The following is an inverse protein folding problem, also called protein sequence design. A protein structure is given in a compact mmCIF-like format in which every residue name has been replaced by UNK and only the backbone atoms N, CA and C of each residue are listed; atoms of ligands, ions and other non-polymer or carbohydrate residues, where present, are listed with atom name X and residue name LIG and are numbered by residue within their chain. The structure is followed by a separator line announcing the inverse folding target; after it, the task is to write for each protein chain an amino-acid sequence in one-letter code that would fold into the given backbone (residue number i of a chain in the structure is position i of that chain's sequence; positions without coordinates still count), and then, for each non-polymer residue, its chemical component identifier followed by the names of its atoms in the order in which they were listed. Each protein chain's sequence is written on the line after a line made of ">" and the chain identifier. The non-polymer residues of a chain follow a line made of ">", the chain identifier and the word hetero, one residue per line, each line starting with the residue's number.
data_IF_046518797318
#
_entry.id   IF_046518797318
#
_cell.length_a   1.000
_cell.length_b   1.000
_cell.length_c   1.000
_cell.angle_alpha   90.00
_cell.angle_beta   90.00
_cell.angle_gamma   90.00
#
_symmetry.space_group_name_H-M   'P 1'
#
loop_
_entity.id
_entity.type
_entity.pdbx_description
1 polymer ?
#
# COMPACT_ATOMS: atom_id res chain seq x y z
N UNK A 1 -4.09 -14.36 6.57
CA UNK A 1 -3.63 -13.45 6.44
C UNK A 1 -4.77 -12.73 5.94
N UNK A 2 -6.32 -12.81 5.49
CA UNK A 2 -7.58 -12.09 5.54
C UNK A 2 -7.86 -11.64 7.08
N UNK A 3 -8.00 -13.02 8.04
CA UNK A 3 -8.09 -12.81 9.39
C UNK A 3 -7.11 -11.63 10.14
N UNK A 4 -6.09 -11.47 9.88
CA UNK A 4 -5.21 -10.63 10.60
C UNK A 4 -5.52 -9.10 9.59
N UNK A 5 -5.70 -8.85 8.87
CA UNK A 5 -6.01 -8.04 7.90
C UNK A 5 -7.12 -7.36 8.21
N UNK A 6 -8.42 -8.05 8.50
CA UNK A 6 -9.26 -7.68 9.07
C UNK A 6 -9.79 -7.26 10.42
N UNK A 7 -8.89 -7.74 11.23
CA UNK A 7 -8.39 -7.35 12.71
C UNK A 7 -7.73 -5.87 13.07
N UNK A 8 -6.89 -5.37 11.85
CA UNK A 8 -6.53 -4.34 11.56
C UNK A 8 -7.21 -3.22 11.54
N UNK A 9 -7.94 -3.74 9.92
CA UNK A 9 -9.18 -3.10 9.49
C UNK A 9 -9.99 -2.16 10.53
N UNK A 10 -10.61 -2.96 10.87
CA UNK A 10 -11.57 -3.24 12.33
C UNK A 10 -11.17 -2.05 13.48
N UNK A 11 -9.88 -2.41 13.65
CA UNK A 11 -9.14 -1.81 14.65
C UNK A 11 -9.26 -0.34 13.90
N UNK A 12 -9.24 0.05 13.03
CA UNK A 12 -8.95 1.42 12.66
C UNK A 12 -10.36 1.75 12.72
N UNK A 13 -11.21 1.35 12.37
CA UNK A 13 -12.90 1.73 12.19
C UNK A 13 -13.02 2.09 13.38
N UNK A 14 -12.75 1.35 14.90
CA UNK A 14 -13.36 1.68 16.26
C UNK A 14 -11.95 2.56 16.50
N UNK A 15 -10.88 2.65 15.79
CA UNK A 15 -10.25 4.30 16.39
C UNK A 15 -10.78 5.40 16.12
N UNK A 16 -11.14 5.24 14.43
CA UNK A 16 -11.83 6.55 13.98
C UNK A 16 -13.70 7.06 14.60
N UNK A 17 -13.98 5.70 14.54
CA UNK A 17 -15.47 6.05 14.66
C UNK A 17 -15.96 5.82 16.09
N UNK A 18 -15.30 4.95 16.80
CA UNK A 18 -15.31 4.74 18.60
C UNK A 18 -16.68 3.20 18.21
N UNK A 19 -16.83 3.19 17.51
CA UNK A 19 -18.06 1.97 16.51
C UNK A 19 -17.18 0.65 16.03
N UNK A 20 -17.52 -0.50 16.87
CA UNK A 20 -17.11 -2.18 16.41
C UNK A 20 -17.83 -2.44 15.31
N UNK A 21 -17.32 -2.97 14.02
CA UNK A 21 -17.65 -3.47 12.92
C UNK A 21 -17.23 -4.36 12.34
N UNK A 22 -17.34 -5.74 12.61
CA UNK A 22 -16.78 -6.81 12.18
C UNK A 22 -16.91 -6.52 10.18
N UNK A 23 -15.66 -6.55 9.36
CA UNK A 23 -15.57 -6.67 8.07
C UNK A 23 -15.44 -8.18 7.64
N UNK A 24 -15.96 -8.56 6.46
CA UNK A 24 -15.81 -9.82 5.87
C UNK A 24 -14.37 -10.53 5.07
N UNK A 25 -13.92 -11.22 6.36
CA UNK A 25 -12.79 -11.89 5.77
C UNK A 25 -12.70 -13.00 4.83
N UNK A 26 -13.92 -13.48 4.05
CA UNK A 26 -13.79 -14.20 2.79
C UNK A 26 -14.03 -12.96 1.78
N UNK A 27 -14.57 -11.81 1.74
CA UNK A 27 -14.50 -10.57 1.18
C UNK A 27 -13.09 -10.59 0.79
N UNK A 28 -12.00 -10.35 1.61
CA UNK A 28 -10.71 -10.13 1.62
C UNK A 28 -9.86 -11.14 0.90
N UNK A 29 -10.29 -12.03 1.88
CA UNK A 29 -9.75 -13.57 0.80
C UNK A 29 -9.42 -13.75 -0.42
N UNK A 30 -10.87 -13.64 -1.16
CA UNK A 30 -11.14 -13.86 -2.57
C UNK A 30 -10.40 -12.30 -3.24
N UNK A 31 -10.95 -11.72 -3.12
CA UNK A 31 -10.43 -10.36 -3.89
C UNK A 31 -8.30 -10.26 -3.55
N UNK A 32 -8.01 -10.79 -2.27
CA UNK A 32 -6.79 -11.03 -2.40
C UNK A 32 -5.79 -12.02 -3.13
N UNK A 33 -6.57 -13.33 -3.36
CA UNK A 33 -6.22 -14.39 -4.31
C UNK A 33 -6.51 -14.17 -5.64
N UNK A 34 -7.61 -13.50 -6.08
CA UNK A 34 -7.18 -12.68 -7.81
C UNK A 34 -6.27 -11.95 -8.09
N UNK A 35 -5.81 -11.17 -7.13
CA UNK A 35 -4.44 -10.21 -7.22
C UNK A 35 -3.29 -10.71 -7.36
N UNK A 36 -3.54 -12.44 -6.98
CA UNK A 36 -1.81 -13.15 -7.05
C UNK A 36 -2.03 -14.08 -8.02
N UNK A 37 -0.98 -13.84 -8.87
CA UNK A 37 -0.72 -14.34 -10.29
C UNK A 37 -1.13 -16.02 -9.98
N UNK A 38 -0.74 -16.69 -9.07
CA UNK A 38 -0.94 -18.08 -8.88
C UNK A 38 -2.32 -18.95 -9.13
N UNK A 39 -3.11 -17.64 -8.93
CA UNK A 39 -4.47 -17.83 -8.98
C UNK A 39 -5.25 -18.08 -10.69
N UNK A 40 -4.44 -17.34 -11.36
CA UNK A 40 -4.65 -17.03 -12.49
C UNK A 40 -6.01 -18.48 -13.89
N UNK A 41 -5.56 -19.89 -13.12
CA UNK A 41 -6.40 -20.73 -13.72
C UNK A 41 -7.70 -21.49 -12.69
N UNK A 42 -8.50 -19.96 -12.13
CA UNK A 42 -9.41 -20.60 -10.95
C UNK A 42 -8.66 -20.61 -8.96
N UNK A 43 -9.33 -20.36 -8.87
CA UNK A 43 -9.53 -20.32 -7.09
C UNK A 43 -9.46 -21.21 -6.74
N UNK A 44 -8.55 -21.38 -5.26
CA UNK A 44 -8.66 -22.43 -4.17
C UNK A 44 -7.77 -22.55 -2.97
N UNK A 45 -8.25 -22.75 -2.49
CA UNK A 45 -8.06 -22.82 -0.37
C UNK A 45 -5.87 -22.94 -0.49
N UNK A 46 -5.82 -22.20 -1.15
CA UNK A 46 -3.86 -21.96 -0.68
C UNK A 46 -3.16 -20.73 -0.04
N UNK A 47 -3.87 -19.83 0.50
CA UNK A 47 -3.70 -18.87 1.28
C UNK A 47 -3.10 -18.01 0.03
N UNK A 48 -2.74 -16.81 0.98
CA UNK A 48 -2.46 -15.18 -0.13
C UNK A 48 -1.46 -15.01 0.56
N UNK A 49 -0.21 -13.72 0.14
CA UNK A 49 0.49 -13.01 0.68
C UNK A 49 -0.39 -11.77 1.37
N UNK A 50 -0.02 -10.92 2.21
CA UNK A 50 -0.36 -9.59 2.84
C UNK A 50 -0.57 -8.40 1.78
N UNK A 51 1.05 -8.55 0.79
CA UNK A 51 0.72 -7.55 0.22
C UNK A 51 -0.54 -7.97 -0.79
N UNK A 52 -0.90 -8.99 -1.47
CA UNK A 52 -2.33 -9.16 -2.13
C UNK A 52 -3.61 -8.47 -1.28
N UNK A 53 -3.09 -9.26 -0.13
CA UNK A 53 -4.51 -8.98 0.55
C UNK A 53 -4.53 -6.84 0.92
N UNK A 54 -3.69 -6.28 1.21
CA UNK A 54 -3.56 -5.29 0.89
C UNK A 54 -4.21 -4.70 -0.13
N UNK A 55 -3.43 -4.98 -1.28
CA UNK A 55 -3.64 -4.17 -2.67
C UNK A 55 -5.33 -4.57 -2.77
N UNK A 56 -5.69 -6.19 -2.19
CA UNK A 56 -7.03 -5.90 -2.58
C UNK A 56 -7.99 -4.80 -1.88
N UNK A 57 -7.36 -4.18 -0.79
CA UNK A 57 -8.37 -3.78 0.43
C UNK A 57 -7.96 -2.41 -0.13
N UNK A 58 -7.29 -1.93 -0.70
CA UNK A 58 -6.77 -0.44 -1.70
C UNK A 58 -7.66 -0.37 -2.83
N UNK A 59 -7.91 -1.62 -3.64
CA UNK A 59 -8.71 -1.61 -4.45
C UNK A 59 -10.56 -1.40 -4.52
N UNK A 60 -10.86 -2.57 -3.75
CA UNK A 60 -12.10 -2.88 -3.31
C UNK A 60 -12.59 -2.63 -2.48
N UNK A 61 -11.93 -2.22 -1.17
CA UNK A 61 -12.11 -1.95 0.34
C UNK A 61 -12.75 -3.54 1.07
N UNK A 62 -13.56 -3.25 1.53
CA UNK A 62 -14.32 -4.24 2.58
C UNK A 62 -15.70 -3.86 2.94
N UNK A 63 -16.27 -5.08 2.43
CA UNK A 63 -17.89 -5.21 3.27
C UNK A 63 -18.35 -5.69 4.49
N UNK A 64 -19.23 -5.51 5.38
CA UNK A 64 -19.60 -5.94 6.61
C UNK A 64 -19.60 -7.52 6.82
N UNK A 65 -19.16 -8.08 7.33
CA UNK A 65 -18.99 -9.78 8.10
C UNK A 65 -20.16 -10.44 7.23
N UNK A 66 -21.70 -9.44 7.42
CA UNK A 66 -22.89 -10.39 7.49
C UNK A 66 -23.57 -9.82 5.73
N UNK A 67 -22.75 -9.43 5.15
CA UNK A 67 -22.95 -9.31 3.73
C UNK A 67 -22.58 -10.44 2.90
N UNK A 68 -21.30 -11.30 3.65
CA UNK A 68 -20.42 -12.16 3.18
C UNK A 68 -19.97 -12.67 4.17
N UNK A 69 -20.72 -13.69 5.07
CA UNK A 69 -20.45 -14.27 6.09
C UNK A 69 -18.84 -14.93 6.13
N UNK A 70 -18.28 -15.55 6.95
CA UNK A 70 -17.65 -16.78 7.31
C UNK A 70 -18.24 -17.94 7.00
N UNK A 71 -18.24 -18.49 5.68
CA UNK A 71 -18.78 -19.71 5.61
C UNK A 71 -18.00 -20.38 4.95
N UNK A 72 -17.24 -21.88 5.02
CA UNK A 72 -16.19 -22.41 4.20
C UNK A 72 -17.24 -22.95 2.59
N UNK A 73 -18.38 -22.91 2.77
CA UNK A 73 -19.19 -22.91 1.45
C UNK A 73 -18.55 -21.61 0.69
N UNK A 74 -18.50 -20.40 1.13
CA UNK A 74 -17.69 -19.08 0.38
C UNK A 74 -16.54 -18.80 0.12
N UNK A 75 -15.62 -20.14 0.86
CA UNK A 75 -14.26 -19.47 0.15
C UNK A 75 -13.91 -19.63 -0.84
N UNK A 76 -14.82 -20.02 -1.71
CA UNK A 76 -14.00 -20.13 -3.50
C UNK A 76 -15.15 -19.04 -4.04
N UNK A 77 -15.91 -18.77 -3.36
CA UNK A 77 -17.77 -17.98 -4.30
C UNK A 77 -17.23 -16.49 -4.55
N UNK A 78 -18.00 -15.81 -5.11
CA UNK A 78 -17.64 -14.39 -5.89
C UNK A 78 -18.25 -14.04 -4.70
N UNK A 79 -18.22 -12.53 -4.13
CA UNK A 79 -18.88 -11.86 -3.21
C UNK A 79 -19.54 -10.91 -4.07
N UNK A 80 -20.84 -10.95 -3.79
CA UNK A 80 -22.02 -10.63 -4.47
C UNK A 80 -21.83 -9.28 -4.59
N UNK A 81 -22.52 -8.43 -5.74
CA UNK A 81 -22.25 -6.85 -6.29
C UNK A 81 -22.96 -5.98 -5.17
N UNK A 82 -23.39 -6.35 -4.23
CA UNK A 82 -24.04 -5.48 -3.25
C UNK A 82 -22.73 -5.33 -1.97
N UNK A 83 -21.64 -6.55 -1.82
CA UNK A 83 -20.40 -6.59 -1.31
C UNK A 83 -19.80 -5.41 -1.88
N UNK A 84 -19.60 -5.82 -3.23
CA UNK A 84 -18.73 -4.22 -4.21
C UNK A 84 -19.10 -3.26 -3.52
N UNK A 85 -20.60 -2.98 -3.63
CA UNK A 85 -21.21 -1.32 -3.75
C UNK A 85 -20.98 -0.89 -1.98
N UNK A 86 -20.98 -2.31 -1.20
CA UNK A 86 -20.74 -1.36 0.10
C UNK A 86 -18.98 -0.87 0.53
N UNK A 87 -18.39 -2.02 -0.34
CA UNK A 87 -16.84 -2.37 0.30
C UNK A 87 -16.76 -1.03 -0.63
N UNK A 88 -16.34 -0.56 -1.52
CA UNK A 88 -16.02 0.71 -2.45
C UNK A 88 -15.55 1.98 -1.70
N UNK A 89 -17.03 2.09 -0.93
CA UNK A 89 -16.73 3.33 0.15
C UNK A 89 -15.99 3.33 1.35
N UNK A 90 -15.67 2.08 1.97
CA UNK A 90 -14.18 1.55 3.13
C UNK A 90 -12.98 1.31 2.07
N UNK A 91 -12.13 1.86 1.59
CA UNK A 91 -10.99 1.28 0.64
C UNK A 91 -9.77 1.91 1.66
N UNK A 92 -8.22 1.11 1.54
CA UNK A 92 -7.40 1.77 2.34
C UNK A 92 -7.25 2.83 1.31
N UNK A 93 -6.82 3.81 2.34
CA UNK A 93 -5.73 5.22 1.69
C UNK A 93 -4.98 5.65 2.25
N UNK A 94 -4.19 5.14 3.20
CA UNK A 94 -2.83 4.92 3.62
C UNK A 94 -2.57 3.69 4.34
N UNK A 95 -1.37 3.65 4.04
CA UNK A 95 -0.70 1.63 4.73
C UNK A 95 0.77 2.51 3.80
N UNK A 96 1.25 1.41 4.84
CA UNK A 96 2.82 1.13 4.42
C UNK A 96 3.29 0.37 5.01
N UNK A 97 4.32 -0.39 3.94
CA UNK A 97 5.31 -1.60 4.72
C UNK A 97 6.17 -1.48 5.79
N UNK A 98 6.25 -2.07 6.59
CA UNK A 98 7.54 -1.71 7.67
C UNK A 98 8.50 -2.64 7.61
N UNK A 99 9.85 -2.36 7.64
CA UNK A 99 10.83 -3.47 7.63
C UNK A 99 11.53 -4.07 9.06
N UNK A 100 11.83 -5.51 8.54
CA UNK A 100 12.15 -6.28 9.55
C UNK A 100 13.00 -5.64 10.67
N UNK A 101 12.61 -4.34 11.59
CA UNK A 101 13.86 -3.87 12.15
C UNK A 101 12.38 -3.22 13.41
N UNK A 102 13.64 -3.82 15.04
CA UNK A 102 12.29 -3.98 15.68
C UNK A 102 12.07 -2.25 15.99
N UNK A 103 13.20 -1.19 15.92
CA UNK A 103 12.66 -0.03 15.99
C UNK A 103 11.62 0.60 15.27
N UNK A 104 11.29 0.40 14.03
CA UNK A 104 10.40 0.43 12.79
C UNK A 104 9.02 0.33 13.64
N UNK A 105 9.00 -1.20 13.80
CA UNK A 105 8.06 -2.35 14.89
C UNK A 105 7.28 -1.22 15.63
N UNK A 106 8.40 -0.81 16.64
CA UNK A 106 7.82 -0.15 17.75
C UNK A 106 7.43 1.39 17.59
N UNK A 107 8.19 2.55 16.62
CA UNK A 107 7.89 3.69 16.15
C UNK A 107 6.51 3.42 15.88
N UNK A 108 6.15 2.39 14.63
CA UNK A 108 4.43 1.79 14.45
C UNK A 108 3.31 1.78 15.36
N UNK A 109 3.95 0.62 16.51
CA UNK A 109 3.23 0.66 17.58
C UNK A 109 3.01 1.67 18.22
N UNK A 110 3.26 2.21 18.44
CA UNK A 110 3.79 3.70 19.51
C UNK A 110 3.11 4.67 19.15
N UNK A 111 2.93 4.90 17.47
CA UNK A 111 2.19 5.83 17.13
C UNK A 111 0.52 5.27 16.97
N UNK A 112 0.53 4.36 17.73
CA UNK A 112 -1.19 3.78 17.73
C UNK A 112 -1.60 3.02 16.37
N UNK A 113 -0.81 2.25 15.68
CA UNK A 113 -1.20 1.72 14.50
C UNK A 113 -0.95 0.29 14.50
N UNK A 114 -1.83 -0.54 14.66
CA UNK A 114 -1.36 -2.40 15.03
C UNK A 114 -0.83 -2.62 13.47
N UNK A 115 0.22 -3.61 13.23
CA UNK A 115 0.25 -3.98 12.03
C UNK A 115 0.39 -5.40 11.89
N UNK A 116 0.27 -5.77 10.70
CA UNK A 116 0.12 -7.07 10.34
C UNK A 116 1.81 -7.65 9.77
N UNK A 117 2.08 -8.82 10.00
CA UNK A 117 3.22 -9.61 9.83
C UNK A 117 2.93 -11.04 9.30
N UNK A 118 3.68 -11.63 8.70
CA UNK A 118 4.22 -13.15 8.20
C UNK A 118 5.17 -13.61 9.20
N UNK A 119 4.65 -14.58 10.00
CA UNK A 119 5.66 -15.12 10.97
C UNK A 119 5.74 -16.53 10.36
N UNK A 120 6.92 -16.89 10.07
CA UNK A 120 7.18 -18.48 9.91
C UNK A 120 6.89 -19.52 10.97
N UNK A 121 5.99 -20.65 11.29
CA UNK A 121 5.89 -21.42 12.79
C UNK A 121 6.10 -23.12 12.72
N UNK A 122 6.70 -23.21 13.03
CA UNK A 122 7.05 -24.75 13.56
C UNK A 122 6.06 -25.52 14.40
N UNK A 123 6.09 -26.65 14.72
CA UNK A 123 5.23 -27.84 16.07
C UNK A 123 5.22 -26.94 17.14
N UNK A 124 6.82 -26.28 17.58
CA UNK A 124 7.02 -25.40 18.51
C UNK A 124 6.26 -24.42 19.15
N UNK A 125 5.32 -23.61 18.03
CA UNK A 125 4.52 -22.35 17.88
C UNK A 125 3.08 -23.16 18.67
N UNK A 126 2.96 -23.70 18.41
CA UNK A 126 1.70 -24.69 18.93
C UNK A 126 1.91 -24.87 20.74
N UNK A 127 2.71 -24.77 21.08
CA UNK A 127 3.09 -24.83 23.10
C UNK A 127 2.83 -23.46 23.34
N UNK A 128 2.73 -22.45 22.60
CA UNK A 128 2.34 -21.25 23.42
C UNK A 128 1.30 -21.09 23.67
N UNK A 129 -0.16 -21.84 23.92
CA UNK A 129 -1.01 -21.83 24.17
C UNK A 129 -0.92 -22.27 25.55
N UNK A 130 -0.44 -23.55 25.78
CA UNK A 130 0.21 -23.83 27.10
C UNK A 130 0.89 -23.41 27.97
N UNK A 131 1.99 -22.18 27.40
CA UNK A 131 2.57 -21.35 27.76
C UNK A 131 2.27 -19.81 28.33
N UNK A 132 1.45 -19.67 28.67
CA UNK A 132 0.85 -18.18 28.71
C UNK A 132 0.97 -17.29 27.66
N UNK A 133 1.06 -17.78 26.44
CA UNK A 133 0.58 -17.32 25.27
C UNK A 133 2.33 -16.81 24.37
N UNK A 134 3.39 -16.89 25.38
CA UNK A 134 4.75 -17.01 24.93
C UNK A 134 5.26 -17.97 23.90
N UNK A 135 5.53 -17.15 22.73
CA UNK A 135 5.82 -18.49 21.81
C UNK A 135 7.32 -18.18 21.85
N UNK A 136 7.84 -19.73 22.12
CA UNK A 136 9.09 -20.37 21.90
C UNK A 136 9.92 -19.99 20.68
N UNK A 137 11.68 -19.50 20.61
CA UNK A 137 11.98 -19.65 19.70
C UNK A 137 11.80 -21.16 18.98
N UNK A 138 12.49 -21.35 17.21
CA UNK A 138 12.57 -22.41 16.61
C UNK A 138 13.81 -22.97 16.89
N UNK A 139 13.35 -24.40 17.57
CA UNK A 139 14.46 -25.48 17.96
C UNK A 139 15.30 -26.12 16.87
N UNK A 140 16.17 -26.90 17.38
CA UNK A 140 17.15 -28.06 16.12
C UNK A 140 16.39 -28.59 15.78
N UNK A 141 15.02 -28.79 16.28
CA UNK A 141 14.45 -30.47 16.47
C UNK A 141 13.24 -29.72 15.44
N UNK A 142 12.84 -28.39 15.02
CA UNK A 142 12.02 -27.28 14.29
C UNK A 142 12.99 -27.63 12.79
N UNK A 143 14.30 -27.56 13.05
CA UNK A 143 14.96 -27.27 11.86
C UNK A 143 15.22 -28.58 11.20
N UNK A 144 14.37 -29.91 11.20
CA UNK A 144 14.81 -30.74 10.58
C UNK A 144 14.21 -31.02 9.19
N UNK A 145 14.75 -31.34 8.30
CA UNK A 145 14.82 -31.23 6.93
C UNK A 145 13.28 -31.60 6.59
N UNK A 146 11.91 -32.37 7.36
CA UNK A 146 11.17 -33.35 7.17
C UNK A 146 9.79 -32.19 7.98
N UNK A 147 10.27 -30.96 8.51
CA UNK A 147 9.27 -29.87 9.72
C UNK A 147 8.78 -29.11 8.47
N UNK A 148 7.60 -29.44 8.48
CA UNK A 148 6.57 -28.41 7.53
C UNK A 148 6.57 -26.86 8.38
N UNK A 149 7.38 -25.84 7.33
CA UNK A 149 7.62 -24.50 8.24
C UNK A 149 6.76 -23.98 7.49
N UNK A 150 5.32 -23.26 8.13
CA UNK A 150 4.09 -22.54 7.32
C UNK A 150 4.31 -21.17 7.81
N UNK A 151 4.21 -20.59 6.74
CA UNK A 151 4.09 -19.05 7.43
C UNK A 151 2.43 -18.27 7.57
N UNK A 152 2.48 -18.21 8.50
CA UNK A 152 1.00 -17.48 9.43
C UNK A 152 1.07 -16.25 9.48
N UNK A 153 0.63 -15.50 8.65
CA UNK A 153 -0.30 -14.04 9.22
C UNK A 153 -0.46 -13.47 10.57
N UNK A 154 -0.19 -12.95 11.38
CA UNK A 154 -0.74 -11.91 12.40
C UNK A 154 -0.81 -10.71 12.57
N UNK A 155 -1.79 -10.56 13.20
CA UNK A 155 -1.71 -8.67 13.78
C UNK A 155 -0.93 -8.56 15.41
N UNK A 156 0.00 -7.76 15.15
CA UNK A 156 1.01 -6.76 16.39
C UNK A 156 0.02 -5.89 16.45
N UNK A 157 -0.29 -5.75 18.32
CA UNK A 157 -1.30 -4.79 18.72
C UNK A 157 -0.53 -4.41 20.47
N UNK A 158 -1.16 -3.66 21.04
CA UNK A 158 -0.82 -4.03 22.61
C UNK A 158 -2.12 -4.89 23.09
N UNK A 159 -1.66 -5.81 24.44
CA UNK A 159 -2.59 -6.57 24.86
C UNK A 159 -2.53 -7.71 24.29
N UNK A 160 -2.46 -7.78 23.25
CA UNK A 160 -2.82 -9.38 22.47
C UNK A 160 -2.94 -10.49 23.04
N UNK A 161 -3.30 -12.26 22.40
CA UNK A 161 -2.84 -12.99 22.92
C UNK A 161 -2.09 -13.89 22.83
N UNK A 162 -0.90 -13.37 22.56
CA UNK A 162 0.45 -14.19 22.80
C UNK A 162 1.60 -12.89 22.46
N UNK A 163 2.82 -13.56 22.91
CA UNK A 163 4.04 -12.96 23.22
C UNK A 163 5.06 -13.23 22.09
N UNK A 164 5.64 -12.38 21.34
CA UNK A 164 6.87 -13.40 20.38
C UNK A 164 7.64 -12.51 20.41
N UNK A 165 9.26 -13.44 20.93
CA UNK A 165 10.22 -12.85 21.36
C UNK A 165 10.79 -11.98 20.51
N UNK A 166 11.55 -10.95 20.18
CA UNK A 166 12.40 -9.70 19.64
C UNK A 166 13.29 -10.49 18.45
N UNK A 167 14.25 -11.27 19.17
CA UNK A 167 14.99 -12.03 18.12
C UNK A 167 13.72 -12.62 17.11
N UNK A 168 13.12 -13.25 17.31
CA UNK A 168 12.08 -13.83 16.25
C UNK A 168 11.91 -13.15 15.53
N UNK A 169 11.07 -11.73 16.07
CA UNK A 169 10.54 -10.62 15.35
C UNK A 169 11.43 -9.99 14.27
N UNK A 170 12.60 -9.83 14.49
CA UNK A 170 13.96 -8.65 14.09
C UNK A 170 14.65 -10.36 13.09
N UNK A 171 13.97 -11.18 12.88
CA UNK A 171 14.85 -12.05 11.88
C UNK A 171 14.32 -12.22 10.53
N UNK A 172 15.16 -11.58 9.42
CA UNK A 172 13.79 -11.43 8.18
C UNK A 172 14.04 -13.06 7.72
N UNK A 173 14.39 -13.77 7.57
CA UNK A 173 14.38 -14.85 7.66
C UNK A 173 12.68 -15.51 8.12
N UNK A 174 12.49 -14.91 9.18
CA UNK A 174 11.41 -15.57 10.19
C UNK A 174 10.41 -15.11 10.06
N UNK A 175 10.74 -13.75 10.12
CA UNK A 175 9.27 -12.74 10.19
C UNK A 175 9.86 -12.07 8.79
N UNK A 176 8.31 -11.47 7.94
CA UNK A 176 8.10 -10.84 7.11
C UNK A 176 6.94 -10.24 6.48
N UNK A 177 6.78 -9.78 5.37
CA UNK A 177 5.99 -8.98 4.93
C UNK A 177 5.02 -7.99 6.23
N UNK A 178 6.03 -7.16 7.14
CA UNK A 178 5.06 -6.32 7.72
C UNK A 178 4.29 -4.94 7.41
N UNK A 179 2.99 -4.98 7.14
CA UNK A 179 2.36 -3.76 6.94
C UNK A 179 1.41 -3.29 7.87
N UNK A 180 1.42 -1.48 7.85
CA UNK A 180 0.08 -1.07 8.84
C UNK A 180 -0.88 -1.09 7.94
N UNK A 181 -2.08 -0.57 8.34
CA UNK A 181 -2.72 0.47 7.71
C UNK A 181 -3.26 1.90 8.49
N UNK A 182 -3.04 2.82 8.12
CA UNK A 182 -3.38 4.25 8.55
C UNK A 182 -4.69 5.07 8.32
N UNK A 183 -5.10 4.75 7.42
CA UNK A 183 -6.62 5.12 6.90
C UNK A 183 -7.06 4.75 6.29
N UNK A 184 -8.55 4.82 6.42
CA UNK A 184 -9.51 3.98 5.07
C UNK A 184 -10.94 5.09 5.00
N UNK A 185 -11.09 5.11 3.32
CA UNK A 185 -11.61 5.82 3.06
C UNK A 185 -12.95 5.62 3.90
N UNK A 186 -13.94 6.73 3.76
CA UNK A 186 -15.91 6.82 4.18
C UNK A 186 -15.83 7.23 5.33
N UNK A 187 -14.65 7.07 6.25
CA UNK A 187 -14.57 7.38 7.58
C UNK A 187 -14.31 8.84 7.36
N UNK A 188 -15.17 9.72 7.43
CA UNK A 188 -14.88 11.12 7.31
C UNK A 188 -14.84 11.84 8.89
N UNK A 189 -13.42 12.03 9.00
CA UNK A 189 -12.68 12.94 9.84
C UNK A 189 -14.26 13.70 10.25
N UNK A 190 -14.84 13.35 11.86
CA UNK A 190 -14.60 14.31 12.68
C UNK A 190 -13.60 13.98 13.97
N UNK A 191 -12.95 15.15 13.42
CA UNK A 191 -11.41 15.21 14.57
C UNK A 191 -12.32 15.75 15.52
N UNK A 192 -11.73 14.52 16.24
CA UNK A 192 -12.35 14.76 17.91
C UNK A 192 -10.92 15.83 18.44
N UNK A 193 -11.75 17.09 18.69
CA UNK A 193 -10.75 18.03 19.24
C UNK A 193 -10.52 17.75 20.73
N UNK A 194 -9.16 18.01 20.72
CA UNK A 194 -8.79 17.96 22.50
C UNK A 194 -9.80 17.75 23.36
N UNK A 195 -10.28 17.05 24.12
CA UNK A 195 -10.76 17.12 25.53
C UNK A 195 -10.04 16.26 26.51
N UNK A 196 -9.06 16.55 27.15
CA UNK A 196 -8.33 16.05 27.90
C UNK A 196 -9.20 15.32 29.36
N UNK A 197 -9.42 13.60 29.01
CA UNK A 197 -9.95 12.79 30.16
C UNK A 197 -9.58 11.34 29.52
N UNK A 198 -9.21 10.81 30.52
CA UNK A 198 -8.85 9.36 30.36
C UNK A 198 -9.55 8.57 29.42
N UNK A 199 -9.08 8.26 28.41
CA UNK A 199 -10.02 7.63 26.99
C UNK A 199 -8.36 6.60 27.04
N UNK A 200 -8.88 4.97 26.86
CA UNK A 200 -8.02 4.28 27.10
C UNK A 200 -8.86 3.89 25.48
N UNK A 201 -8.07 3.84 24.29
CA UNK A 201 -8.46 2.92 23.19
C UNK A 201 -8.69 1.81 23.03
N UNK A 202 -8.05 1.37 24.13
CA UNK A 202 -7.07 -0.57 24.29
C UNK A 202 -8.53 -1.06 25.67
N UNK A 203 -9.74 -0.37 25.34
CA UNK A 203 -10.70 -1.01 26.85
C UNK A 203 -11.41 -1.90 26.30
N UNK A 204 -10.63 -3.81 26.00
CA UNK A 204 -11.26 -4.78 25.98
C UNK A 204 -12.00 -5.03 27.48
N UNK A 205 -13.32 -4.83 27.29
CA UNK A 205 -14.02 -5.35 28.45
C UNK A 205 -13.06 -6.06 29.31
N UNK A 206 -12.85 -5.86 30.60
CA UNK A 206 -12.51 -6.69 31.29
C UNK A 206 -13.49 -6.95 32.30
N UNK A 207 -14.59 -7.59 32.30
CA UNK A 207 -15.34 -8.26 32.39
C UNK A 207 -14.91 -9.41 33.57
N UNK A 208 -14.15 -8.74 34.58
CA UNK A 208 -14.43 -9.92 36.10
C UNK A 208 -15.76 -9.21 36.76
N UNK A 209 -16.81 -10.60 35.88
CA UNK A 209 -17.51 -10.52 36.77
C UNK A 209 -18.16 -12.25 36.60
N UNK A 210 -17.75 -12.90 36.85
CA UNK A 210 -18.28 -14.82 36.62
C UNK A 210 -19.88 -14.53 36.93
N UNK A 211 -20.83 -14.42 35.60
CA UNK A 211 -21.82 -15.19 36.40
C UNK A 211 -22.76 -15.72 34.56
N UNK A 212 -22.37 -17.02 34.19
CA UNK A 212 -23.09 -17.77 33.74
C UNK A 212 -24.09 -17.02 32.34
N UNK A 213 -23.26 -16.89 30.78
CA UNK A 213 -24.34 -17.11 30.22
C UNK A 213 -23.20 -17.51 29.38
N UNK A 214 -22.98 -18.92 28.55
CA UNK A 214 -22.46 -19.10 27.28
C UNK A 214 -23.09 -19.04 26.27
N UNK A 215 -23.13 -18.04 25.41
CA UNK A 215 -23.19 -18.31 23.84
C UNK A 215 -22.05 -19.14 23.13
N UNK A 216 -22.17 -20.74 22.81
CA UNK A 216 -20.79 -21.05 22.35
C UNK A 216 -20.63 -20.38 21.17
N UNK A 217 -19.18 -19.20 21.33
CA UNK A 217 -18.63 -18.90 20.07
C UNK A 217 -17.72 -20.54 19.75
N UNK A 218 -18.35 -21.05 18.73
CA UNK A 218 -17.02 -22.25 18.67
C UNK A 218 -16.06 -21.56 17.31
N UNK A 219 -15.26 -21.87 18.18
CA UNK A 219 -13.66 -21.44 17.46
C UNK A 219 -13.37 -22.88 17.40
N UNK A 220 -13.26 -23.23 16.11
CA UNK A 220 -12.46 -24.53 16.12
C UNK A 220 -11.56 -24.47 15.87
N UNK A 221 -10.93 -25.59 16.42
CA UNK A 221 -9.02 -25.44 16.33
C UNK A 221 -8.74 -25.68 14.92
N UNK A 222 -8.11 -25.28 14.93
CA UNK A 222 -7.38 -25.67 13.40
C UNK A 222 -6.26 -26.89 13.29
N UNK A 223 -6.10 -27.51 14.20
CA UNK A 223 -5.82 -28.65 14.11
C UNK A 223 -6.61 -29.79 13.61
N UNK A 224 -7.95 -29.82 14.14
CA UNK A 224 -8.76 -30.99 13.51
C UNK A 224 -9.40 -30.74 12.09
N UNK A 225 -9.28 -29.90 10.85
CA UNK A 225 -9.77 -29.67 9.39
C UNK A 225 -8.53 -29.57 8.51
N UNK A 226 -7.14 -29.91 8.88
CA UNK A 226 -6.38 -30.32 7.81
C UNK A 226 -6.16 -31.66 7.41
N UNK A 227 -7.15 -32.86 6.99
CA UNK A 227 -6.90 -34.07 6.19
C UNK A 227 -5.95 -33.32 5.17
N UNK A 228 -4.74 -34.14 5.27
CA UNK A 228 -3.79 -33.86 4.25
C UNK A 228 -4.55 -35.06 3.33
N UNK A 229 -5.03 -34.49 2.17
CA UNK A 229 -5.05 -35.30 1.15
C UNK A 229 -3.22 -35.72 0.27
N UNK A 230 -3.05 -36.61 0.35
CA UNK A 230 -1.47 -37.28 0.06
C UNK A 230 -2.09 -37.37 -0.93
N UNK A 231 -1.64 -36.47 -2.16
CA UNK A 231 -1.88 -37.73 -3.92
C UNK A 231 -0.39 -38.06 -4.52
N UNK A 232 -0.21 -39.59 -4.34
CA UNK A 232 1.49 -39.49 -4.63
C UNK A 232 1.23 -40.08 -6.06
N UNK A 233 0.57 -39.62 -7.39
CA UNK A 233 0.60 -39.81 -8.51
C UNK A 233 -0.17 -39.27 -9.16
N UNK A 234 0.47 -37.81 -9.51
CA UNK A 234 0.94 -36.42 -10.78
C UNK A 234 2.10 -36.54 -11.32
N UNK A 235 2.80 -37.10 -12.21
CA UNK A 235 3.86 -37.23 -13.33
C UNK A 235 2.71 -37.01 -14.40
N UNK A 236 2.82 -35.87 -15.26
CA UNK A 236 2.94 -35.86 -16.63
C UNK A 236 2.04 -34.83 -17.60
N UNK A 237 2.85 -34.41 -18.01
CA UNK A 237 2.54 -33.65 -19.12
C UNK A 237 0.71 -33.90 -20.23
N UNK A 238 0.29 -33.09 -20.41
CA UNK A 238 -0.46 -32.93 -22.13
C UNK A 238 -0.80 -31.32 -22.12
N UNK A 239 -0.60 -31.10 -23.01
CA UNK A 239 -0.95 -30.26 -24.26
C UNK A 239 -2.20 -30.76 -24.86
N UNK A 240 -3.19 -30.29 -24.89
CA UNK A 240 -4.35 -29.96 -26.62
C UNK A 240 -5.19 -29.21 -26.10
N UNK A 241 -5.95 -28.24 -27.13
CA UNK A 241 -7.49 -27.19 -27.30
C UNK A 241 -8.22 -27.83 -26.55
N UNK A 242 -9.26 -26.95 -26.08
CA UNK A 242 -9.98 -26.40 -26.29
C UNK A 242 -10.68 -24.86 -26.11
N UNK A 243 -10.90 -24.58 -26.83
CA UNK A 243 -11.45 -23.03 -27.15
C UNK A 243 -12.35 -22.46 -26.52
N UNK A 244 -12.06 -21.00 -25.69
CA UNK A 244 -12.84 -20.10 -24.88
C UNK A 244 -12.85 -19.01 -25.53
N UNK A 245 -14.22 -18.59 -25.49
CA UNK A 245 -14.36 -17.28 -26.37
C UNK A 245 -13.73 -15.91 -25.18
N UNK A 246 -13.46 -14.95 -25.51
CA UNK A 246 -12.86 -13.92 -24.53
C UNK A 246 -14.71 -13.45 -24.16
N UNK A 247 -14.24 -12.94 -23.21
CA UNK A 247 -15.78 -12.27 -22.36
C UNK A 247 -15.58 -10.62 -22.99
N UNK A 248 -16.76 -10.26 -23.83
CA UNK A 248 -16.92 -8.89 -24.03
C UNK A 248 -17.20 -8.22 -22.71
N UNK A 249 -15.64 -7.32 -23.13
CA UNK A 249 -15.34 -6.27 -22.03
C UNK A 249 -16.85 -5.11 -22.36
N UNK A 250 -17.59 -5.36 -21.38
CA UNK A 250 -18.97 -4.25 -21.56
C UNK A 250 -18.07 -2.81 -21.35
N UNK A 251 -18.05 -1.81 -22.52
CA UNK A 251 -17.19 -0.68 -22.52
C UNK A 251 -18.14 0.15 -21.56
N UNK A 252 -17.30 0.47 -20.52
CA UNK A 252 -18.50 1.72 -20.00
C UNK A 252 -17.54 2.90 -20.28
N UNK A 253 -17.91 3.72 -21.01
CA UNK A 253 -17.73 4.86 -21.77
C UNK A 253 -16.97 5.24 -20.47
N UNK A 254 -15.73 6.08 -21.10
CA UNK A 254 -15.25 7.05 -20.06
C UNK A 254 -16.19 8.35 -19.78
N UNK A 255 -16.63 8.71 -18.35
CA UNK A 255 -17.18 10.14 -18.45
C UNK A 255 -16.60 10.81 -19.42
N UNK A 256 -16.75 11.41 -20.21
CA UNK A 256 -15.88 13.13 -20.62
C UNK A 256 -15.48 13.68 -19.34
N UNK A 257 -14.57 14.17 -18.83
CA UNK A 257 -14.10 14.88 -18.07
C UNK A 257 -14.73 16.48 -18.18
N UNK A 258 -15.75 16.65 -17.69
CA UNK A 258 -15.92 18.28 -18.39
C UNK A 258 -14.55 19.14 -17.99
N UNK A 259 -14.52 19.64 -18.64
CA UNK A 259 -13.69 20.82 -18.67
C UNK A 259 -14.13 21.99 -17.80
N UNK A 260 -13.56 21.88 -17.00
CA UNK A 260 -13.71 22.78 -15.59
C UNK A 260 -12.88 23.90 -16.40
N UNK A 261 -13.89 24.86 -16.59
CA UNK A 261 -13.08 26.67 -17.29
C UNK A 261 -12.46 27.13 -16.65
N UNK A 262 -11.15 27.05 -17.38
CA UNK A 262 -10.19 27.89 -16.54
C UNK A 262 -9.38 28.03 -15.79
N UNK A 263 -8.92 26.49 -15.20
CA UNK A 263 -7.40 26.37 -14.21
C UNK A 263 -6.16 26.41 -15.00
N UNK A 264 -5.95 27.46 -14.74
CA UNK A 264 -3.70 28.08 -15.25
C UNK A 264 -3.19 27.27 -14.41
N UNK A 265 -2.04 27.11 -15.75
CA UNK A 265 -0.99 26.23 -15.29
C UNK A 265 -0.25 26.37 -14.15
N UNK A 266 0.23 25.57 -13.43
CA UNK A 266 0.85 25.74 -12.16
C UNK A 266 1.94 25.35 -12.30
N UNK A 267 3.20 26.23 -10.77
CA UNK A 267 4.15 25.62 -11.26
C UNK A 267 4.96 25.28 -9.20
N UNK A 268 5.01 24.87 -9.18
CA UNK A 268 5.37 24.59 -7.65
C UNK A 268 7.38 24.64 -7.66
N UNK A 269 7.78 25.78 -6.90
CA UNK A 269 9.00 25.81 -7.00
C UNK A 269 10.03 25.64 -5.27
N UNK A 270 10.60 24.84 -5.55
CA UNK A 270 10.78 24.26 -3.92
C UNK A 270 12.72 24.57 -3.38
N UNK A 271 12.40 25.80 -3.01
CA UNK A 271 13.97 26.30 -2.58
C UNK A 271 13.80 27.51 -3.38
N UNK A 272 13.92 28.49 -2.30
CA UNK A 272 13.77 30.04 -2.72
C UNK A 272 15.56 30.90 -2.15
N UNK A 273 16.27 29.99 -1.61
CA UNK A 273 17.50 30.68 -0.78
C UNK A 273 18.63 30.96 -1.57
N UNK A 274 19.15 30.39 -3.35
CA UNK A 274 19.73 30.66 -4.22
C UNK A 274 19.50 32.15 -4.82
N UNK A 275 20.77 32.95 -5.02
CA UNK A 275 20.86 34.02 -5.30
C UNK A 275 20.98 34.10 -7.26
N UNK A 276 20.82 32.32 -7.80
CA UNK A 276 20.93 32.13 -9.07
C UNK A 276 19.29 32.40 -9.62
N UNK A 277 17.99 32.62 -8.64
CA UNK A 277 16.84 32.60 -8.48
C UNK A 277 16.36 34.08 -9.43
N UNK A 278 17.10 34.81 -9.18
CA UNK A 278 16.34 36.80 -9.88
C UNK A 278 16.08 36.71 -10.97
N UNK A 279 16.76 36.04 -12.09
CA UNK A 279 16.53 35.64 -13.88
C UNK A 279 15.96 34.72 -13.81
N UNK A 280 15.24 33.79 -13.24
CA UNK A 280 14.81 32.39 -13.67
C UNK A 280 13.33 33.01 -13.48
N UNK A 281 12.87 33.26 -11.87
CA UNK A 281 11.72 34.13 -11.59
C UNK A 281 11.32 35.53 -12.43
N UNK A 282 12.12 36.17 -13.12
CA UNK A 282 11.88 36.96 -13.98
C UNK A 282 11.43 36.34 -15.22
N UNK A 283 11.90 35.62 -15.77
CA UNK A 283 11.67 34.82 -16.84
C UNK A 283 10.42 33.84 -17.21
N UNK A 284 10.01 32.89 -16.48
CA UNK A 284 9.00 32.70 -15.22
C UNK A 284 7.90 33.68 -15.42
N UNK A 285 7.90 34.91 -14.49
CA UNK A 285 6.87 35.73 -14.57
C UNK A 285 6.64 36.19 -15.93
N UNK A 286 7.44 36.51 -16.90
CA UNK A 286 6.81 36.48 -18.33
C UNK A 286 6.02 35.28 -18.85
N UNK A 287 5.65 34.24 -18.54
CA UNK A 287 5.02 33.60 -19.16
C UNK A 287 3.25 33.87 -18.45
N UNK A 288 2.72 34.21 -19.64
CA UNK A 288 1.08 34.51 -19.12
C UNK A 288 0.49 33.38 -18.85
N UNK A 289 -0.21 33.62 -17.93
CA UNK A 289 -1.44 33.02 -17.23
C UNK A 289 -1.03 31.95 -16.45
N UNK A 290 0.29 31.57 -16.03
CA UNK A 290 1.05 30.95 -15.10
C UNK A 290 0.74 31.59 -13.70
N UNK A 291 0.41 30.37 -12.65
CA UNK A 291 0.32 30.98 -11.11
C UNK A 291 1.93 29.85 -11.04
N UNK A 292 2.34 30.72 -9.93
CA UNK A 292 3.76 30.15 -9.48
C UNK A 292 3.43 30.13 -8.06
N UNK A 293 4.18 28.78 -7.58
CA UNK A 293 3.65 28.80 -5.44
C UNK A 293 5.37 28.40 -5.07
N UNK A 294 6.36 29.06 -3.99
CA UNK A 294 6.77 29.12 -3.77
C UNK A 294 7.21 28.46 -2.26
N UNK A 295 8.07 27.24 -2.19
CA UNK A 295 8.52 26.87 -1.05
C UNK A 295 9.91 27.09 -0.56
N UNK A 296 10.37 27.62 0.66
CA UNK A 296 11.42 27.87 0.86
C UNK A 296 12.25 26.29 1.47
N UNK A 297 11.46 25.36 2.27
CA UNK A 297 11.91 24.08 2.60
C UNK A 297 10.74 22.84 1.86
N UNK A 298 11.48 22.11 1.72
CA UNK A 298 10.76 20.23 1.01
C UNK A 298 9.85 19.99 1.63
N UNK A 299 9.87 20.15 3.44
CA UNK A 299 8.91 19.89 4.32
C UNK A 299 7.29 20.68 3.97
N UNK A 300 7.60 22.16 3.35
CA UNK A 300 6.80 22.64 3.29
C UNK A 300 5.93 22.32 2.10
N UNK A 301 6.52 21.72 0.99
CA UNK A 301 6.10 21.46 -0.05
C UNK A 301 5.27 19.90 -0.29
N UNK A 302 5.91 18.94 0.62
CA UNK A 302 4.96 17.55 1.25
C UNK A 302 4.00 18.55 1.81
N UNK A 303 4.12 18.99 2.96
CA UNK A 303 2.67 19.30 3.40
C UNK A 303 1.56 20.16 2.69
N UNK A 304 2.15 20.87 1.54
CA UNK A 304 1.45 21.39 0.39
C UNK A 304 0.27 20.16 -0.56
N UNK A 305 1.55 19.46 -1.01
CA UNK A 305 1.39 17.93 -2.01
C UNK A 305 -0.16 17.23 -1.19
N UNK A 306 0.98 16.55 0.14
CA UNK A 306 -0.37 15.95 0.87
C UNK A 306 -1.94 16.96 0.75
N UNK A 307 -1.73 17.64 1.60
CA UNK A 307 -3.29 18.52 1.54
C UNK A 307 -4.03 18.62 -0.19
N UNK A 308 -3.29 18.96 -0.76
CA UNK A 308 -3.76 19.38 -2.05
C UNK A 308 -4.05 18.31 -3.02
N UNK A 309 -3.77 16.92 -2.53
CA UNK A 309 -3.75 15.69 -3.48
C UNK A 309 -4.42 15.45 -4.40
N UNK A 310 -5.71 15.62 -4.30
CA UNK A 310 -6.93 15.61 -4.63
C UNK A 310 -7.56 16.47 -5.37
N UNK A 311 -7.21 17.84 -5.43
CA UNK A 311 -7.30 18.81 -6.51
C UNK A 311 -6.24 18.48 -7.36
N UNK A 312 -4.87 17.76 -7.00
CA UNK A 312 -3.48 18.30 -8.07
C UNK A 312 -4.11 16.77 -8.95
N UNK A 313 -4.86 15.98 -8.32
CA UNK A 313 -5.33 14.20 -9.27
C UNK A 313 -5.99 14.68 -10.49
N UNK A 314 -7.19 15.69 -9.85
CA UNK A 314 -8.21 16.29 -10.87
C UNK A 314 -7.79 17.21 -11.85
N UNK A 315 -6.38 17.54 -11.65
CA UNK A 315 -5.65 18.79 -12.87
C UNK A 315 -4.99 18.20 -12.89
N UNK A 316 -4.22 18.75 -14.54
CA UNK A 316 -3.19 17.93 -15.62
C UNK A 316 -2.25 19.03 -15.29
N UNK A 317 -2.36 20.44 -14.56
CA UNK A 317 -1.71 21.19 -14.79
C UNK A 317 -0.64 22.04 -14.45
N UNK A 318 -0.36 20.93 -12.89
CA UNK A 318 0.84 21.41 -12.33
C UNK A 318 2.09 20.20 -12.25
N UNK A 319 3.33 21.08 -12.45
CA UNK A 319 4.19 20.60 -12.37
C UNK A 319 5.05 21.22 -11.13
N UNK A 320 6.29 20.16 -10.89
CA UNK A 320 7.24 20.78 -9.64
C UNK A 320 8.97 21.01 -10.18
N UNK A 321 9.28 21.96 -9.42
CA UNK A 321 10.60 22.22 -9.44
C UNK A 321 10.95 22.44 -7.97
N UNK A 322 12.61 21.58 -8.55
CA UNK A 322 13.49 21.28 -7.28
C UNK A 322 14.93 21.84 -7.31
N UNK A 323 15.61 21.55 -6.02
CA UNK A 323 17.05 21.21 -5.91
C UNK A 323 17.57 19.90 -6.05
N UNK A 324 18.65 19.40 -6.32
CA UNK A 324 19.11 18.38 -6.19
C UNK A 324 19.70 17.33 -5.09
N UNK A 325 19.75 18.50 -3.85
CA UNK A 325 19.41 17.94 -2.65
C UNK A 325 19.32 18.89 -1.54
N UNK A 326 18.52 18.68 -0.34
CA UNK A 326 18.17 19.40 -0.13
C UNK A 326 18.70 19.33 2.02
N UNK A 327 20.01 19.70 1.93
CA UNK A 327 20.96 18.93 3.07
C UNK A 327 20.41 19.40 4.66
N UNK A 328 19.91 20.27 5.01
CA UNK A 328 19.03 20.43 6.40
C UNK A 328 17.59 19.65 6.63
N UNK A 329 17.94 18.65 5.61
CA UNK A 329 16.06 18.13 5.62
C UNK A 329 16.68 16.59 4.98
N UNK A 330 17.94 16.66 4.60
CA UNK A 330 18.33 15.28 4.05
C UNK A 330 17.31 14.52 3.10
N UNK A 331 16.98 15.33 2.02
CA UNK A 331 15.79 15.19 1.02
C UNK A 331 16.46 15.04 -0.25
N UNK A 332 15.59 14.55 -1.34
CA UNK A 332 16.56 14.76 -2.54
C UNK A 332 15.26 14.09 -3.36
N UNK A 333 15.21 14.16 -4.99
CA UNK A 333 14.00 14.27 -6.05
C UNK A 333 13.39 13.22 -5.54
N UNK A 334 14.19 11.86 -5.11
CA UNK A 334 13.53 10.65 -4.95
C UNK A 334 12.47 10.75 -3.81
N UNK A 335 12.71 11.13 -2.89
CA UNK A 335 12.00 11.40 -1.86
C UNK A 335 10.74 12.30 -2.23
N UNK A 336 10.98 12.96 -3.26
CA UNK A 336 9.66 13.70 -3.91
C UNK A 336 8.65 12.87 -4.87
N UNK A 337 9.53 11.92 -5.62
CA UNK A 337 8.78 10.97 -6.33
C UNK A 337 8.18 9.64 -5.92
N UNK A 338 8.74 9.08 -4.24
CA UNK A 338 8.38 8.49 -3.69
C UNK A 338 7.05 8.85 -2.96
N UNK A 339 6.50 10.52 -2.38
CA UNK A 339 5.65 11.33 -1.97
C UNK A 339 4.48 11.18 -3.37
N UNK A 340 5.17 11.57 -4.38
CA UNK A 340 4.11 11.73 -5.75
C UNK A 340 3.67 10.28 -5.86
N UNK A 341 4.45 8.66 -5.68
CA UNK A 341 3.59 7.49 -6.15
C UNK A 341 2.38 7.67 -4.69
N UNK A 342 2.91 7.63 -3.15
CA UNK A 342 1.99 7.71 -2.32
C UNK A 342 0.62 8.02 -2.42
N UNK A 343 0.97 9.49 -3.28
CA UNK A 343 -0.79 10.36 -3.76
C UNK A 343 -1.29 10.24 -4.86
N UNK A 344 -0.96 9.00 -5.61
CA UNK A 344 -0.80 8.88 -7.30
C UNK A 344 -0.77 10.09 -8.17
N UNK A 345 0.17 10.74 -7.96
CA UNK A 345 0.50 11.95 -8.26
C UNK A 345 1.51 11.62 -9.48
N UNK A 346 1.65 10.71 -9.96
CA UNK A 346 2.77 9.94 -11.07
C UNK A 346 2.88 10.71 -12.89
N UNK A 347 1.71 11.66 -12.38
CA UNK A 347 1.56 12.54 -13.86
C UNK A 347 2.15 14.02 -13.68
N UNK A 348 2.64 14.14 -12.09
CA UNK A 348 3.27 15.44 -12.00
C UNK A 348 4.56 15.42 -12.51
N UNK A 349 5.19 16.08 -13.52
CA UNK A 349 6.35 16.70 -14.21
C UNK A 349 7.15 16.86 -12.95
N UNK A 350 8.46 16.25 -12.87
CA UNK A 350 9.54 16.97 -11.70
C UNK A 350 10.61 16.96 -12.35
N UNK A 351 11.14 18.54 -12.59
CA UNK A 351 12.09 19.48 -12.76
C UNK A 351 13.33 19.68 -11.99
N UNK A 352 14.29 19.06 -11.97
CA UNK A 352 15.26 19.18 -11.04
C UNK A 352 16.70 20.31 -11.52
N UNK A 353 16.30 21.00 -10.60
CA UNK A 353 17.95 22.33 -11.30
C UNK A 353 18.94 22.19 -10.55
N UNK A 354 19.97 21.61 -10.58
CA UNK A 354 21.08 21.41 -10.51
C UNK A 354 22.49 21.99 -10.76
N UNK A 355 23.94 22.49 -10.39
CA UNK A 355 24.94 22.49 -11.17
C UNK A 355 25.81 21.45 -11.12
N UNK A 356 25.71 20.03 -10.26
CA UNK A 356 26.04 18.89 -9.93
C UNK A 356 25.43 17.89 -10.82
N UNK A 357 24.99 17.57 -12.09
CA UNK A 357 24.41 16.88 -12.68
C UNK A 357 24.87 15.57 -12.59
N UNK A 358 26.23 15.24 -12.96
CA UNK A 358 26.47 14.14 -12.64
C UNK A 358 26.53 13.42 -11.01
N UNK A 359 26.93 13.93 -10.42
CA UNK A 359 27.17 14.04 -8.85
C UNK A 359 25.66 13.26 -8.66
N UNK A 360 24.70 14.12 -8.25
CA UNK A 360 23.48 13.35 -8.20
C UNK A 360 23.09 12.38 -8.97
N UNK A 361 23.02 11.96 -10.60
CA UNK A 361 22.61 10.78 -11.25
C UNK A 361 22.90 10.17 -10.30
N UNK A 362 24.45 9.80 -10.35
CA UNK A 362 25.53 8.76 -9.38
C UNK A 362 24.61 8.25 -8.51
N UNK A 363 24.24 9.57 -7.27
CA UNK A 363 23.57 9.60 -5.76
C UNK A 363 22.58 8.67 -6.00
N UNK A 364 21.38 9.48 -7.32
CA UNK A 364 20.08 9.15 -7.36
C UNK A 364 19.91 7.67 -7.70
N UNK A 365 20.97 6.75 -8.82
CA UNK A 365 21.26 5.69 -8.69
C UNK A 365 21.08 4.45 -7.83
N UNK A 366 22.17 5.14 -6.94
CA UNK A 366 22.61 3.88 -6.14
C UNK A 366 21.19 3.61 -4.80
N UNK A 367 20.73 5.04 -5.07
CA UNK A 367 19.46 4.76 -3.36
C UNK A 367 18.15 4.35 -4.14
N UNK A 368 17.68 4.98 -5.97
CA UNK A 368 16.30 4.49 -6.34
C UNK A 368 16.11 2.63 -5.85
N UNK A 369 16.50 1.91 -6.21
CA UNK A 369 16.79 0.41 -5.73
C UNK A 369 16.09 0.12 -4.47
N UNK A 370 16.40 0.78 -3.19
CA UNK A 370 16.32 0.85 -1.92
C UNK A 370 14.51 1.46 -1.39
N UNK A 371 14.06 2.24 -2.58
CA UNK A 371 13.24 3.22 -2.22
C UNK A 371 11.57 2.35 -3.62
N UNK A 372 12.00 1.58 -3.97
CA UNK A 372 11.15 0.82 -5.08
C UNK A 372 11.06 2.36 -6.90
N UNK A 373 11.86 2.83 -6.64
CA UNK A 373 11.99 3.92 -7.64
C UNK A 373 12.90 3.41 -8.94
N UNK A 374 12.48 2.30 -9.24
CA UNK A 374 13.93 2.04 -10.39
C UNK A 374 13.38 3.02 -11.85
N UNK A 375 12.02 3.64 -11.85
CA UNK A 375 11.65 4.62 -12.79
C UNK A 375 11.97 5.98 -13.21
N UNK A 376 12.98 6.04 -11.71
CA UNK A 376 13.52 7.62 -11.79
C UNK A 376 13.67 8.25 -12.92
N UNK A 377 14.64 7.97 -13.82
CA UNK A 377 14.69 8.20 -15.11
C UNK A 377 14.12 8.67 -16.45
N UNK A 378 12.74 8.07 -16.01
CA UNK A 378 11.88 8.66 -16.64
C UNK A 378 10.87 9.78 -16.26
N UNK A 379 11.29 9.71 -14.92
CA UNK A 379 10.16 10.93 -14.54
C UNK A 379 10.82 11.98 -13.61
N UNK A 380 12.42 12.41 -13.64
CA UNK A 380 13.08 13.68 -13.39
C UNK A 380 13.62 14.24 -14.73
N UNK A 381 13.69 15.06 -15.07
CA UNK A 381 13.63 15.77 -16.02
C UNK A 381 15.16 16.87 -15.24
N UNK A 382 16.46 16.07 -15.42
CA UNK A 382 17.77 16.91 -14.41
C UNK A 382 18.42 17.62 -15.32
N UNK A 383 18.84 18.91 -15.62
CA UNK A 383 19.35 20.32 -16.28
C UNK A 383 20.17 21.09 -15.00
N UNK A 384 21.37 21.38 -15.28
CA UNK A 384 22.15 22.66 -14.79
C UNK A 384 21.93 23.91 -15.75
N UNK A 385 20.96 23.91 -16.70
CA UNK A 385 20.94 24.74 -17.98
C UNK A 385 19.26 25.52 -17.49
N UNK A 386 19.36 26.89 -17.54
CA UNK A 386 18.46 27.72 -17.15
C UNK A 386 17.75 27.67 -18.67
N UNK A 387 18.21 27.87 -19.73
CA UNK A 387 17.76 27.60 -20.73
C UNK A 387 16.92 26.52 -21.42
N UNK A 388 17.05 25.06 -20.69
CA UNK A 388 16.82 23.77 -20.97
C UNK A 388 15.41 23.31 -20.65
N UNK A 389 15.66 24.22 -18.64
CA UNK A 389 14.79 24.42 -17.77
C UNK A 389 13.35 24.81 -18.42
N UNK A 390 13.93 26.43 -19.04
CA UNK A 390 12.38 27.20 -19.30
C UNK A 390 11.97 26.49 -20.75
N UNK A 391 12.91 25.59 -21.41
CA UNK A 391 12.07 25.20 -22.55
C UNK A 391 11.43 23.80 -22.41
N UNK A 392 11.45 22.82 -21.36
CA UNK A 392 11.15 21.86 -20.59
C UNK A 392 9.91 22.73 -20.08
N UNK A 393 9.80 23.37 -19.04
CA UNK A 393 8.34 23.92 -18.73
C UNK A 393 7.52 24.65 -19.82
N UNK A 394 8.23 25.85 -20.51
CA UNK A 394 7.21 25.61 -22.32
C UNK A 394 6.37 24.51 -22.62
N UNK A 395 6.98 23.55 -22.86
CA UNK A 395 7.20 22.12 -23.47
C UNK A 395 5.37 21.85 -22.91
N UNK A 396 5.84 21.34 -21.43
CA UNK A 396 4.46 21.01 -20.12
C UNK A 396 3.40 21.69 -20.06
N UNK A 397 3.52 22.70 -20.20
CA UNK A 397 1.92 23.70 -20.39
C UNK A 397 1.79 23.97 -21.84
N UNK A 398 2.79 23.70 -23.15
CA UNK A 398 1.85 23.99 -24.29
C UNK A 398 1.23 22.30 -24.65
N UNK A 399 2.16 21.27 -24.21
CA UNK A 399 1.62 20.21 -24.79
C UNK A 399 0.09 20.21 -24.18
N UNK A 400 -1.20 19.85 -24.30
CA UNK A 400 -1.93 19.16 -24.31
C UNK A 400 -3.17 18.06 -24.56
N UNK A 401 -1.65 17.23 -24.51
CA UNK A 401 -1.56 15.78 -24.23
C UNK A 401 -0.45 15.17 -23.79
N UNK A 402 -1.21 14.56 -22.53
CA UNK A 402 0.12 13.23 -22.11
C UNK A 402 0.80 12.37 -22.71
N UNK A 403 2.62 12.19 -22.67
CA UNK A 403 3.02 11.37 -23.31
C UNK A 403 2.51 10.53 -23.10
N UNK A 404 2.04 8.91 -24.28
CA UNK A 404 1.63 7.99 -23.70
C UNK A 404 2.72 7.36 -24.08
N UNK A 405 3.52 6.30 -22.77
CA UNK A 405 4.53 5.66 -22.31
C UNK A 405 4.50 4.26 -24.07
N UNK A 406 4.71 4.37 -24.62
CA UNK A 406 4.88 3.03 -25.60
C UNK A 406 4.76 1.86 -25.08
N UNK A 407 4.14 1.39 -25.06
CA UNK A 407 3.72 -0.57 -24.84
C UNK A 407 4.60 -0.59 -25.78
N UNK A 408 5.60 -1.59 -25.62
CA UNK A 408 6.95 -2.46 -25.80
C UNK A 408 5.77 -3.29 -27.51
N UNK A 409 5.88 -3.11 -28.70
CA UNK A 409 5.33 -3.74 -28.97
C UNK A 409 6.36 -5.25 -29.39
N UNK A 410 5.42 -6.25 -29.06
CA UNK A 410 6.18 -7.26 -29.05
C UNK A 410 5.94 -7.80 -30.67
N UNK A 411 7.02 -7.94 -31.24
CA UNK A 411 7.54 -8.48 -32.53
C UNK A 411 6.72 -10.03 -32.94
N UNK A 412 6.11 -9.91 -33.55
CA UNK A 412 5.49 -10.82 -34.27
C UNK A 412 6.25 -11.43 -35.24
N UNK A 413 6.91 -12.54 -34.86
CA UNK A 413 8.06 -13.23 -35.96
C UNK A 413 6.90 -13.48 -37.10
N UNK A 414 7.37 -13.34 -38.33
CA UNK A 414 6.68 -13.67 -39.11
C UNK A 414 7.50 -15.38 -40.03
N UNK A 415 6.74 -16.31 -39.51
CA UNK A 415 7.07 -17.15 -40.01
C UNK A 415 6.53 -17.65 -41.50
N UNK A 416 7.50 -17.50 -42.84
CA UNK A 416 7.20 -17.80 -43.93
C UNK A 416 7.39 -19.50 -44.26
N UNK A 417 6.34 -19.94 -44.57
CA UNK A 417 6.33 -21.05 -45.12
C UNK A 417 7.56 -22.42 -45.52
#
# INVERSE_FOLDING_TARGET
>A
VANALAGAYEYLIRKNSGKHIDVSRLFIYYNARLKDPRYKNGLWDNGVSINHGVTALEEFGCCKEYLHPFDNNYINTQPSAACYEEAIKYRIVDSMSIATDLDDMKSCLAEGYPFVFGLATYPSFLTAKDNGGYVPMPNRSDEHPNTKREMHAMLAGDRGYGYIPYDYMGNPELCKQLHTIKAISGDSHSRLQEDNQDYDPYGWISDNNNTDYYAESNYVDPSNSYNSYEDPNYSGNYYSDYGFQEPVVYGMQRKKTTDTPNERPRILWIDRKNNDHSNMEKELKGIKDIKIDFFEKFSQAEDYLSRKKDEIKSSSKLQIICRGFYKDENKNPLNLLFLLNQHRLKHVPVLVFTQDKAGLQHHLQNQAPSMDLNDWKQRLFITSSSEELLTKIKQNISNKEHPVIPEKQTAKSKKKP
#
